data_IF_722977975549
#
_entry.id   IF_722977975549
#
_cell.length_a   1.000
_cell.length_b   1.000
_cell.length_c   1.000
_cell.angle_alpha   90.00
_cell.angle_beta   90.00
_cell.angle_gamma   90.00
#
_symmetry.space_group_name_H-M   'P 1'
#
loop_
_entity.id
_entity.type
_entity.pdbx_description
1 polymer ?
#
# COMPACT_ATOMS: atom_id res chain seq x y z
N UNK A 1 -19.34 -17.81 -18.60
CA UNK A 1 -20.36 -17.25 -17.83
C UNK A 1 -21.72 -16.60 -18.92
N UNK A 2 -22.86 -16.42 -18.40
CA UNK A 2 -23.90 -16.35 -19.50
C UNK A 2 -24.24 -14.60 -19.01
N UNK A 3 -24.55 -14.43 -20.30
CA UNK A 3 -24.72 -12.66 -20.88
C UNK A 3 -25.73 -12.29 -19.55
N UNK A 4 -26.38 -12.62 -19.24
CA UNK A 4 -27.43 -12.39 -18.18
C UNK A 4 -26.80 -12.37 -17.05
N UNK A 5 -25.83 -13.26 -16.21
CA UNK A 5 -25.49 -13.11 -15.12
C UNK A 5 -24.47 -12.22 -15.27
N UNK A 6 -23.98 -11.76 -15.88
CA UNK A 6 -22.80 -10.29 -16.48
C UNK A 6 -23.73 -8.95 -15.86
N UNK A 7 -25.27 -8.70 -16.56
CA UNK A 7 -25.52 -7.68 -16.46
C UNK A 7 -26.51 -7.58 -15.14
N UNK A 8 -26.62 -8.59 -14.18
CA UNK A 8 -26.96 -8.96 -12.93
C UNK A 8 -26.15 -8.42 -11.60
N UNK A 9 -24.92 -8.99 -12.34
CA UNK A 9 -23.50 -8.68 -11.56
C UNK A 9 -23.63 -7.01 -11.43
N UNK A 10 -23.68 -6.24 -12.77
CA UNK A 10 -22.94 -4.74 -13.12
C UNK A 10 -24.22 -3.77 -12.15
N UNK A 11 -25.86 -4.33 -12.25
CA UNK A 11 -26.70 -3.90 -11.67
C UNK A 11 -25.89 -3.97 -9.61
N UNK A 12 -26.13 -5.08 -9.29
CA UNK A 12 -25.78 -5.68 -7.97
C UNK A 12 -24.33 -4.38 -7.59
N UNK A 13 -23.40 -4.17 -8.26
CA UNK A 13 -21.87 -3.85 -8.24
C UNK A 13 -22.94 -2.19 -8.23
N UNK A 14 -23.64 -1.99 -8.92
CA UNK A 14 -24.13 -0.32 -8.86
C UNK A 14 -24.99 0.07 -7.29
N UNK A 15 -25.87 -0.75 -7.01
CA UNK A 15 -26.43 -0.80 -5.80
C UNK A 15 -25.27 -0.91 -5.03
N UNK A 16 -24.14 -1.52 -4.69
CA UNK A 16 -22.87 -1.43 -4.06
C UNK A 16 -22.19 0.25 -3.89
N UNK A 17 -21.99 0.79 -5.00
CA UNK A 17 -21.45 1.92 -5.42
C UNK A 17 -22.84 3.31 -4.46
N UNK A 18 -23.90 3.15 -5.19
CA UNK A 18 -25.11 4.11 -4.40
C UNK A 18 -24.56 3.68 -2.99
N UNK A 19 -25.14 2.57 -2.22
CA UNK A 19 -24.98 2.67 -0.60
C UNK A 19 -23.21 3.50 -0.53
N UNK A 20 -22.42 2.60 -1.20
CA UNK A 20 -21.02 3.37 -0.78
C UNK A 20 -20.96 5.18 -0.41
N UNK A 21 -21.51 5.18 -1.36
CA UNK A 21 -21.89 7.08 -2.06
C UNK A 21 -22.95 7.52 -0.58
N UNK A 22 -23.80 6.65 -0.18
CA UNK A 22 -24.10 7.30 1.67
C UNK A 22 -23.56 7.21 2.35
N UNK A 23 -22.14 6.50 2.47
CA UNK A 23 -21.37 6.27 3.60
C UNK A 23 -19.97 7.23 3.89
N UNK A 24 -20.14 8.33 4.44
CA UNK A 24 -19.41 9.56 4.22
C UNK A 24 -18.86 9.19 4.44
N UNK A 25 -17.63 8.59 5.91
CA UNK A 25 -16.91 7.91 6.28
C UNK A 25 -15.79 6.93 5.97
N UNK A 26 -16.38 6.31 4.43
CA UNK A 26 -15.53 5.04 3.78
C UNK A 26 -14.91 6.59 2.98
N UNK A 27 -15.18 7.65 2.36
CA UNK A 27 -14.82 7.90 0.87
C UNK A 27 -14.32 9.69 1.15
N UNK A 28 -15.32 10.72 2.59
CA UNK A 28 -15.44 11.79 2.05
C UNK A 28 -14.03 12.52 3.22
N UNK A 29 -12.76 12.33 2.96
CA UNK A 29 -12.25 13.35 3.42
C UNK A 29 -12.33 14.61 4.74
N UNK A 30 -13.41 15.45 3.45
CA UNK A 30 -13.82 16.76 4.58
C UNK A 30 -14.83 16.32 6.08
N UNK A 31 -15.06 14.88 5.60
CA UNK A 31 -16.37 14.46 6.57
C UNK A 31 -15.93 14.77 8.57
N UNK A 32 -15.96 15.16 9.10
CA UNK A 32 -15.52 14.17 10.48
C UNK A 32 -15.74 13.04 11.07
N UNK A 33 -16.57 12.59 10.00
CA UNK A 33 -16.91 10.59 10.36
C UNK A 33 -15.67 10.10 9.68
N UNK A 34 -14.76 10.88 8.70
CA UNK A 34 -13.58 9.55 8.04
C UNK A 34 -12.62 9.51 8.61
N UNK A 35 -12.17 10.41 10.10
CA UNK A 35 -11.23 9.64 10.57
C UNK A 35 -11.71 9.38 12.06
N UNK A 36 -13.15 8.69 12.29
CA UNK A 36 -13.63 7.98 13.23
C UNK A 36 -13.70 6.56 12.84
N UNK A 37 -12.57 6.39 12.93
CA UNK A 37 -12.39 4.44 13.39
C UNK A 37 -13.74 3.19 13.65
N UNK A 38 -14.34 4.30 14.25
CA UNK A 38 -15.55 3.07 15.00
C UNK A 38 -16.90 3.17 13.98
N UNK A 39 -17.16 4.75 13.65
CA UNK A 39 -18.06 4.95 12.29
C UNK A 39 -17.88 4.36 11.10
N UNK A 40 -16.40 4.55 10.96
CA UNK A 40 -15.95 3.72 9.56
C UNK A 40 -15.89 2.49 9.83
N UNK A 41 -15.88 1.65 10.65
CA UNK A 41 -15.77 -0.10 10.51
C UNK A 41 -17.73 -0.02 10.72
N UNK A 42 -18.30 0.53 11.05
CA UNK A 42 -19.51 0.23 11.33
C UNK A 42 -20.29 0.16 10.14
N UNK A 43 -19.92 1.38 9.18
CA UNK A 43 -20.23 1.38 7.88
C UNK A 43 -19.59 0.53 6.61
N UNK A 44 -18.14 0.51 7.23
CA UNK A 44 -17.99 -1.17 6.21
C UNK A 44 -19.15 -2.33 6.39
N UNK A 45 -19.08 -2.71 7.57
CA UNK A 45 -20.11 -3.88 8.07
C UNK A 45 -21.38 -3.49 7.18
N UNK A 46 -22.37 -2.29 7.06
CA UNK A 46 -23.30 -1.74 6.74
C UNK A 46 -23.15 -2.36 5.05
N UNK A 47 -21.83 -1.79 4.06
CA UNK A 47 -21.67 -2.61 2.94
C UNK A 47 -21.51 -3.50 2.94
N UNK A 48 -20.60 -4.31 4.06
CA UNK A 48 -20.65 -5.63 3.81
C UNK A 48 -21.48 -6.70 3.61
N UNK A 49 -22.46 -6.68 4.54
CA UNK A 49 -23.75 -6.96 4.32
C UNK A 49 -24.63 -7.02 3.25
N UNK A 50 -24.42 -5.75 2.09
CA UNK A 50 -24.97 -5.76 1.14
C UNK A 50 -24.35 -6.75 -0.14
N UNK A 51 -23.15 -6.85 -0.09
CA UNK A 51 -21.95 -6.95 -0.80
C UNK A 51 -22.29 -8.72 -0.29
N UNK A 52 -22.48 -9.31 0.67
CA UNK A 52 -22.76 -10.56 0.66
C UNK A 52 -24.48 -10.99 0.07
N UNK A 53 -24.99 -10.11 -0.08
CA UNK A 53 -26.30 -10.67 -1.01
C UNK A 53 -25.87 -11.16 -2.47
N UNK A 54 -24.80 -11.19 -2.84
CA UNK A 54 -24.61 -11.81 -4.42
C UNK A 54 -23.07 -12.54 -3.77
N UNK A 55 -22.40 -12.25 -2.95
CA UNK A 55 -21.07 -12.71 -2.64
C UNK A 55 -20.97 -13.68 -0.78
N UNK A 56 -21.79 -14.31 -0.85
CA UNK A 56 -22.47 -14.99 0.57
C UNK A 56 -20.87 -15.52 1.14
N UNK A 57 -19.80 -15.88 0.85
CA UNK A 57 -18.80 -15.79 1.37
C UNK A 57 -17.15 -14.95 1.32
N UNK A 58 -17.90 -13.70 1.10
CA UNK A 58 -16.65 -12.19 0.92
C UNK A 58 -16.48 -11.65 2.72
N UNK A 59 -15.64 -11.76 2.96
CA UNK A 59 -14.78 -11.05 4.01
C UNK A 59 -14.85 -9.36 3.78
N UNK A 60 -14.99 -8.62 4.74
CA UNK A 60 -13.89 -7.19 4.94
C UNK A 60 -13.01 -6.88 3.63
N UNK A 61 -11.80 -7.93 3.74
CA UNK A 61 -10.71 -8.07 2.93
C UNK A 61 -11.25 -7.73 1.34
N UNK A 62 -12.24 -9.01 0.85
CA UNK A 62 -12.48 -8.83 -0.82
C UNK A 62 -13.35 -7.54 -0.80
N UNK A 63 -13.93 -7.27 0.52
CA UNK A 63 -15.13 -5.81 -0.05
C UNK A 63 -13.85 -4.77 -0.39
N UNK A 64 -12.94 -4.86 0.94
CA UNK A 64 -12.17 -3.12 1.00
C UNK A 64 -11.33 -3.38 -0.59
N UNK A 65 -10.71 -4.18 -1.33
CA UNK A 65 -10.52 -4.74 -2.21
C UNK A 65 -10.56 -4.59 -4.02
N UNK A 66 -12.09 -5.03 -3.43
CA UNK A 66 -13.20 -5.06 -4.43
C UNK A 66 -13.41 -3.07 -4.39
N UNK A 67 -13.79 -1.86 -3.60
CA UNK A 67 -13.96 -0.98 -3.40
C UNK A 67 -12.30 -0.09 -4.05
N UNK A 68 -11.49 -0.49 -3.80
CA UNK A 68 -10.33 0.02 -4.00
C UNK A 68 -10.22 -0.02 -5.77
N UNK A 69 -10.00 -1.18 -6.24
CA UNK A 69 -9.87 -1.65 -7.74
C UNK A 69 -11.04 -0.68 -8.64
N UNK A 70 -12.11 -0.63 -7.60
CA UNK A 70 -13.31 0.03 -8.73
C UNK A 70 -12.43 2.15 -8.22
N UNK A 71 -12.51 2.43 -7.31
CA UNK A 71 -11.76 3.73 -7.11
C UNK A 71 -10.13 4.19 -7.93
N UNK A 72 -9.39 2.92 -8.31
CA UNK A 72 -8.36 2.93 -9.14
C UNK A 72 -8.69 3.08 -10.38
N UNK A 73 -10.02 2.05 -10.88
CA UNK A 73 -10.46 2.34 -12.43
C UNK A 73 -11.27 3.94 -12.74
N UNK A 74 -11.95 4.06 -11.90
CA UNK A 74 -12.07 5.06 -11.90
C UNK A 74 -11.54 6.89 -12.11
N UNK A 75 -10.27 6.37 -11.38
CA UNK A 75 -9.63 7.73 -11.37
C UNK A 75 -8.20 7.50 -12.92
N UNK A 76 -8.44 6.52 -13.18
CA UNK A 76 -7.87 5.93 -14.15
C UNK A 76 -8.26 6.52 -15.45
N UNK A 77 -9.97 6.35 -15.65
CA UNK A 77 -10.48 7.05 -16.40
C UNK A 77 -10.61 8.57 -16.51
N UNK A 78 -10.75 9.23 -15.05
CA UNK A 78 -11.02 10.40 -14.46
C UNK A 78 -9.94 11.44 -15.40
N UNK A 79 -8.49 10.89 -15.02
CA UNK A 79 -7.40 11.12 -15.89
C UNK A 79 -7.30 11.19 -17.21
N UNK A 80 -7.81 9.99 -17.71
CA UNK A 80 -7.81 9.85 -19.12
C UNK A 80 -8.71 11.06 -19.81
N UNK A 81 -9.86 11.15 -19.45
CA UNK A 81 -10.76 12.47 -19.81
C UNK A 81 -9.70 13.57 -19.91
N UNK A 82 -9.75 13.74 -18.02
CA UNK A 82 -8.72 15.53 -17.80
C UNK A 82 -8.07 15.60 -18.97
N UNK A 83 -6.86 14.58 -19.37
CA UNK A 83 -5.40 14.65 -19.89
C UNK A 83 -6.36 14.82 -21.54
N UNK A 84 -7.37 14.22 -22.01
CA UNK A 84 -7.91 14.65 -23.25
C UNK A 84 -8.76 15.58 -23.55
N UNK A 85 -9.25 16.67 -22.74
CA UNK A 85 -9.76 17.91 -22.63
C UNK A 85 -8.56 19.19 -22.51
N UNK A 86 -7.73 18.73 -22.16
CA UNK A 86 -6.56 19.56 -21.96
C UNK A 86 -5.49 19.65 -23.21
N UNK A 87 -5.70 18.40 -24.34
CA UNK A 87 -4.44 18.29 -25.23
C UNK A 87 -5.63 18.68 -26.27
N UNK A 88 -6.28 19.69 -25.99
CA UNK A 88 -7.50 20.60 -27.16
C UNK A 88 -7.80 19.25 -27.98
N UNK A 89 -7.83 17.83 -27.66
CA UNK A 89 -8.41 16.83 -29.20
C UNK A 89 -9.86 16.33 -27.88
N UNK A 90 -10.90 16.86 -27.21
CA UNK A 90 -11.38 16.32 -26.91
C UNK A 90 -12.75 16.72 -26.00
N UNK A 91 -13.41 17.65 -27.25
CA UNK A 91 -14.87 17.99 -27.23
C UNK A 91 -15.96 16.92 -27.73
N UNK A 92 -15.77 15.61 -26.67
CA UNK A 92 -16.49 14.35 -27.22
C UNK A 92 -15.91 13.11 -26.52
N UNK A 93 -15.21 13.18 -25.72
CA UNK A 93 -14.91 11.36 -25.19
C UNK A 93 -15.69 10.99 -23.94
N UNK A 94 -16.60 10.33 -24.59
CA UNK A 94 -17.04 9.73 -23.64
C UNK A 94 -16.51 8.58 -22.77
N UNK A 95 -17.19 8.74 -21.80
CA UNK A 95 -16.86 7.55 -20.54
C UNK A 95 -16.45 6.07 -21.10
N UNK A 96 -15.45 4.96 -20.85
CA UNK A 96 -16.07 3.57 -21.40
C UNK A 96 -16.23 3.25 -20.00
N UNK A 97 -16.23 3.37 -19.18
CA UNK A 97 -16.31 2.57 -17.69
C UNK A 97 -18.17 3.06 -17.24
N UNK A 98 -18.46 1.94 -17.46
CA UNK A 98 -19.71 2.06 -16.96
C UNK A 98 -20.78 2.30 -15.64
N UNK A 99 -20.07 2.11 -15.15
CA UNK A 99 -20.02 3.10 -13.48
C UNK A 99 -19.49 4.30 -13.44
N UNK A 100 -18.79 4.81 -14.52
CA UNK A 100 -18.74 6.01 -14.11
C UNK A 100 -19.46 7.59 -13.53
N UNK A 101 -20.25 7.34 -14.10
CA UNK A 101 -21.41 7.99 -13.43
C UNK A 101 -21.59 8.63 -11.75
N UNK A 102 -22.02 7.12 -11.69
CA UNK A 102 -22.34 6.49 -10.15
C UNK A 102 -20.91 6.89 -9.38
N UNK A 103 -19.77 6.95 -9.89
CA UNK A 103 -18.69 7.25 -8.86
C UNK A 103 -17.94 8.46 -8.96
N UNK A 104 -19.25 9.76 -9.66
CA UNK A 104 -18.29 10.91 -9.86
C UNK A 104 -18.32 11.63 -8.36
N UNK A 105 -18.90 11.62 -7.22
CA UNK A 105 -18.84 12.33 -6.09
C UNK A 105 -17.31 12.00 -5.49
N UNK A 106 -16.85 11.29 -5.94
CA UNK A 106 -14.97 11.09 -5.80
C UNK A 106 -14.44 11.84 -6.24
N UNK A 107 -14.89 12.60 -7.01
CA UNK A 107 -14.28 13.92 -7.75
C UNK A 107 -13.84 15.23 -6.69
N UNK A 108 -12.87 16.09 -6.68
CA UNK A 108 -12.02 16.87 -5.72
C UNK A 108 -12.03 16.12 -4.64
N UNK A 109 -12.17 15.02 -4.19
CA UNK A 109 -12.01 14.26 -2.69
C UNK A 109 -10.80 13.98 -2.44
N UNK A 110 -9.97 13.51 -3.70
CA UNK A 110 -8.55 13.38 -3.63
C UNK A 110 -7.42 14.94 -3.26
N UNK A 111 -6.93 14.80 -2.91
CA UNK A 111 -5.73 15.91 -2.99
C UNK A 111 -4.43 15.73 -4.48
N UNK A 112 -4.00 16.82 -4.47
CA UNK A 112 -3.33 16.37 -5.87
C UNK A 112 -2.00 15.50 -5.81
N UNK A 113 -1.46 14.80 -4.97
CA UNK A 113 -0.30 14.38 -4.42
C UNK A 113 -0.67 12.34 -4.63
N UNK A 114 -2.10 12.00 -4.72
CA UNK A 114 -2.31 10.58 -4.59
C UNK A 114 -1.67 9.82 -5.67
N UNK A 115 -0.85 9.96 -6.60
CA UNK A 115 -0.63 9.49 -7.82
C UNK A 115 0.75 8.42 -7.20
N UNK A 116 1.34 9.14 -6.28
CA UNK A 116 2.41 8.28 -5.86
C UNK A 116 2.47 7.72 -4.52
N UNK A 117 1.33 8.34 -3.73
CA UNK A 117 1.40 8.00 -1.94
C UNK A 117 0.47 6.04 -2.30
N UNK A 118 0.04 6.22 -3.24
CA UNK A 118 -1.07 4.31 -3.12
C UNK A 118 -0.42 3.51 -3.81
N UNK A 119 0.22 3.56 -4.57
CA UNK A 119 1.55 2.03 -4.84
C UNK A 119 2.24 1.73 -3.48
N UNK A 120 2.29 2.19 -2.52
CA UNK A 120 3.07 2.28 -1.47
C UNK A 120 2.05 1.56 -0.19
N UNK A 121 0.79 2.32 -0.10
CA UNK A 121 -0.03 1.90 1.14
C UNK A 121 -1.00 1.29 1.29
N UNK A 122 -1.22 0.31 -0.17
CA UNK A 122 -2.12 -0.83 -0.40
C UNK A 122 -2.19 -1.98 0.43
N UNK A 123 -1.16 -1.97 1.92
CA UNK A 123 -0.93 -3.27 2.35
C UNK A 123 -1.35 -2.43 3.82
N UNK A 124 -1.06 -1.23 4.28
CA UNK A 124 -1.54 -1.26 5.39
C UNK A 124 -2.91 -0.98 6.20
N UNK A 125 -3.75 -0.32 5.09
CA UNK A 125 -5.15 -0.62 5.62
C UNK A 125 -5.86 -1.77 6.24
N UNK A 126 -5.51 -2.62 5.14
CA UNK A 126 -5.79 -3.83 5.83
C UNK A 126 -5.51 -4.62 6.91
N UNK A 127 -4.27 -4.11 7.23
CA UNK A 127 -3.50 -4.82 8.64
C UNK A 127 -4.23 -4.12 10.05
N UNK A 128 -4.16 -3.14 9.72
CA UNK A 128 -4.56 -2.27 11.02
C UNK A 128 -5.92 -2.71 11.51
N UNK A 129 -6.85 -3.27 10.97
CA UNK A 129 -8.28 -3.83 11.32
C UNK A 129 -7.87 -5.45 11.92
N UNK A 130 -7.19 -6.01 11.20
CA UNK A 130 -7.14 -7.57 11.99
C UNK A 130 -6.67 -7.18 13.75
N UNK A 131 -6.05 -7.05 13.75
CA UNK A 131 -5.18 -6.42 15.37
C UNK A 131 -6.26 -5.80 16.25
N UNK A 132 -7.08 -5.47 16.32
CA UNK A 132 -8.33 -5.06 17.00
C UNK A 132 -9.72 -5.79 17.14
N UNK A 133 -10.01 -7.11 16.66
CA UNK A 133 -10.60 -7.77 17.21
C UNK A 133 -11.15 -9.01 18.45
N UNK A 134 -9.35 -8.67 19.08
CA UNK A 134 -9.16 -9.49 20.32
C UNK A 134 -9.03 -8.89 21.96
N UNK A 135 -9.72 -7.54 21.65
CA UNK A 135 -10.43 -7.14 23.19
C UNK A 135 -11.59 -6.92 23.51
N UNK A 136 -12.80 -7.82 24.08
CA UNK A 136 -14.03 -7.06 24.49
C UNK A 136 -14.96 -7.65 24.33
N UNK A 137 -15.30 -8.88 25.14
CA UNK A 137 -16.53 -9.51 24.95
C UNK A 137 -17.26 -9.46 26.64
N UNK A 138 -18.37 -9.52 26.46
CA UNK A 138 -19.04 -9.19 27.14
C UNK A 138 -19.18 -8.04 28.68
N UNK A 139 -20.86 -7.76 28.37
CA UNK A 139 -21.63 -7.54 29.19
C UNK A 139 -23.20 -6.74 28.77
N UNK A 140 -24.53 -7.41 28.67
CA UNK A 140 -25.66 -6.62 29.30
C UNK A 140 -26.23 -5.40 29.06
N UNK A 141 -27.26 -5.10 28.93
CA UNK A 141 -28.49 -4.56 29.67
C UNK A 141 -28.80 -2.78 29.47
N UNK A 142 -29.77 -2.47 28.98
CA UNK A 142 -30.73 -1.31 28.53
C UNK A 142 -30.71 0.01 29.79
N UNK A 143 -30.85 1.23 29.63
CA UNK A 143 -31.73 1.49 29.96
C UNK A 143 -31.55 3.08 29.33
N UNK A 144 -32.98 4.28 29.64
CA UNK A 144 -33.55 5.09 28.77
C UNK A 144 -33.01 6.79 30.03
N UNK A 145 -32.70 7.49 28.78
CA UNK A 145 -32.63 9.10 29.57
C UNK A 145 -31.85 10.12 30.29
N UNK A 146 -30.87 11.00 30.05
CA UNK A 146 -31.72 12.04 29.90
C UNK A 146 -30.68 13.40 29.89
N UNK A 147 -30.70 14.41 29.36
CA UNK A 147 -30.01 15.24 28.94
C UNK A 147 -29.92 16.07 30.11
N UNK A 148 -28.12 16.54 30.40
CA UNK A 148 -27.85 17.54 30.57
C UNK A 148 -26.51 18.89 30.02
N UNK A 149 -26.93 19.84 29.32
CA UNK A 149 -25.93 20.76 28.77
C UNK A 149 -25.39 21.47 30.31
N UNK A 150 -24.01 21.65 30.24
CA UNK A 150 -23.27 22.90 30.55
C UNK A 150 -21.85 23.65 30.06
N UNK A 151 -21.90 25.10 29.61
CA UNK A 151 -20.71 25.41 28.59
C UNK A 151 -19.08 25.59 29.21
N UNK A 152 -18.81 26.61 28.10
CA UNK A 152 -18.04 25.78 26.96
C UNK A 152 -16.42 25.92 27.54
N UNK A 153 -15.59 24.46 26.91
CA UNK A 153 -14.35 24.44 27.03
C UNK A 153 -13.48 24.71 26.28
N UNK A 154 -13.28 26.53 25.20
CA UNK A 154 -13.18 26.90 24.22
C UNK A 154 -11.70 26.61 24.26
N UNK A 155 -10.86 26.81 25.49
CA UNK A 155 -9.52 27.90 25.61
C UNK A 155 -8.25 26.26 25.88
N UNK A 156 -8.65 25.52 26.02
CA UNK A 156 -7.88 24.14 26.80
C UNK A 156 -7.63 23.39 25.22
N UNK A 157 -8.77 23.53 24.06
CA UNK A 157 -8.87 22.55 23.16
C UNK A 157 -7.51 22.92 21.94
N UNK A 158 -6.84 24.22 22.19
CA UNK A 158 -5.74 24.99 21.22
C UNK A 158 -4.36 24.89 21.86
N UNK A 159 -4.61 24.28 23.38
CA UNK A 159 -3.29 23.91 24.51
C UNK A 159 -2.99 22.27 23.89
N UNK A 160 -4.39 21.76 23.69
CA UNK A 160 -4.09 20.04 23.75
C UNK A 160 -3.91 19.85 21.52
N UNK A 161 -4.07 20.56 20.82
CA UNK A 161 -3.79 20.52 19.48
C UNK A 161 -2.49 21.15 19.26
N UNK A 162 -1.97 21.65 20.07
CA UNK A 162 -0.41 22.39 19.95
C UNK A 162 0.93 21.62 20.48
N UNK A 163 0.27 20.61 22.00
CA UNK A 163 0.80 19.88 22.03
C UNK A 163 1.06 18.42 21.48
N UNK A 164 -0.03 18.45 20.48
CA UNK A 164 -0.12 17.06 19.73
C UNK A 164 0.53 17.24 18.56
N UNK A 165 0.24 18.85 17.91
CA UNK A 165 1.47 18.75 17.12
C UNK A 165 3.21 19.11 17.06
N UNK A 166 3.34 19.40 18.34
CA UNK A 166 4.48 19.55 19.00
C UNK A 166 5.11 17.99 19.27
N UNK A 167 4.62 16.89 19.55
CA UNK A 167 4.71 15.87 19.43
C UNK A 167 4.96 15.10 18.33
N UNK A 168 4.37 15.35 17.33
CA UNK A 168 4.09 14.61 16.28
C UNK A 168 5.24 15.17 15.34
N UNK A 169 5.40 16.50 15.35
CA UNK A 169 6.82 17.20 14.76
C UNK A 169 7.97 16.60 15.83
N UNK A 170 7.79 16.25 16.68
CA UNK A 170 9.36 15.69 17.80
C UNK A 170 9.15 14.13 17.22
N UNK A 171 8.19 13.51 17.01
CA UNK A 171 8.00 12.01 16.60
C UNK A 171 8.57 11.31 15.05
N UNK A 172 8.66 12.71 14.46
CA UNK A 172 8.73 13.28 13.17
C UNK A 172 10.48 13.42 12.98
N UNK A 173 10.85 14.25 13.70
CA UNK A 173 12.20 14.74 14.29
C UNK A 173 12.97 13.49 14.84
N UNK A 174 12.41 12.82 15.40
CA UNK A 174 13.07 11.78 16.64
C UNK A 174 13.31 10.40 15.90
N UNK A 175 12.50 10.38 14.17
CA UNK A 175 12.60 9.61 13.23
C UNK A 175 14.10 9.55 13.26
N UNK A 176 15.65 8.97 13.45
CA UNK A 176 16.50 8.85 12.32
C UNK A 176 16.46 8.75 11.46
N UNK A 177 16.28 9.98 10.32
CA UNK A 177 16.50 9.82 9.20
C UNK A 177 17.69 8.36 8.57
N UNK A 178 17.22 7.46 8.13
CA UNK A 178 18.07 6.48 8.81
C UNK A 178 18.54 6.45 7.07
N UNK A 179 20.01 6.78 7.12
CA UNK A 179 21.20 7.03 5.94
C UNK A 179 20.91 5.75 4.89
N UNK A 180 20.34 4.35 6.01
CA UNK A 180 20.07 2.82 5.10
C UNK A 180 19.26 3.48 4.12
N UNK A 181 17.86 4.20 4.34
CA UNK A 181 16.92 4.35 3.70
C UNK A 181 17.49 5.09 2.10
N UNK A 182 18.30 6.02 2.39
CA UNK A 182 18.68 6.95 1.67
C UNK A 182 19.72 5.74 0.50
N UNK A 183 20.66 5.00 1.03
CA UNK A 183 21.57 4.65 0.36
C UNK A 183 20.90 3.40 -0.49
N UNK A 184 19.23 2.81 -0.03
CA UNK A 184 18.79 1.37 -0.46
C UNK A 184 17.73 2.48 -1.63
N UNK A 185 17.19 3.52 -1.75
CA UNK A 185 16.91 4.14 -2.78
C UNK A 185 17.70 4.35 -3.41
N UNK A 186 18.61 4.95 -3.56
CA UNK A 186 20.00 4.99 -4.66
C UNK A 186 20.32 4.07 -5.34
N UNK A 187 20.36 2.58 -4.55
CA UNK A 187 20.94 1.07 -4.86
C UNK A 187 19.41 1.03 -5.82
N UNK A 188 18.12 1.46 -5.58
CA UNK A 188 17.65 0.99 -6.62
C UNK A 188 17.62 1.33 -8.00
N UNK A 189 17.41 2.91 -7.57
CA UNK A 189 17.63 3.55 -8.85
C UNK A 189 18.89 2.89 -9.72
N UNK A 190 19.92 2.64 -9.39
CA UNK A 190 21.62 2.43 -10.03
C UNK A 190 20.73 0.52 -10.69
N UNK A 191 20.27 -0.31 -9.57
CA UNK A 191 19.81 -1.64 -10.29
C UNK A 191 18.69 -1.50 -11.48
N UNK A 192 17.30 -0.32 -11.40
CA UNK A 192 16.53 -0.07 -12.85
C UNK A 192 17.05 0.58 -13.85
N UNK A 193 18.18 0.65 -13.70
CA UNK A 193 19.19 1.37 -14.88
C UNK A 193 19.79 0.33 -15.85
N UNK A 194 20.42 -0.85 -15.21
CA UNK A 194 20.71 -2.27 -15.69
C UNK A 194 19.63 -3.16 -16.54
N UNK A 195 20.57 -3.57 -17.27
CA UNK A 195 19.95 -4.52 -18.41
C UNK A 195 18.85 -5.44 -17.38
N UNK A 196 17.80 -6.13 -17.73
CA UNK A 196 17.31 -7.17 -17.09
C UNK A 196 17.96 -8.80 -16.66
N UNK A 197 18.51 -9.07 -17.60
CA UNK A 197 19.88 -10.14 -17.06
C UNK A 197 20.84 -9.59 -16.22
N UNK A 198 21.38 -8.22 -16.29
CA UNK A 198 22.17 -8.05 -15.64
C UNK A 198 21.68 -7.56 -14.44
N UNK A 199 20.38 -7.26 -13.89
CA UNK A 199 19.54 -7.41 -12.66
C UNK A 199 19.46 -8.63 -11.52
N UNK A 200 19.55 -9.67 -12.96
CA UNK A 200 19.35 -11.19 -12.05
C UNK A 200 20.63 -11.19 -11.36
N UNK A 201 21.61 -10.83 -11.87
CA UNK A 201 22.86 -11.17 -11.09
C UNK A 201 23.46 -10.60 -10.38
N UNK A 202 23.43 -9.15 -10.34
CA UNK A 202 23.06 -8.35 -9.29
C UNK A 202 21.96 -8.61 -7.82
N UNK A 203 21.13 -8.96 -8.23
CA UNK A 203 20.03 -9.41 -7.40
C UNK A 203 20.69 -10.53 -6.40
N UNK A 204 21.37 -11.29 -7.32
CA UNK A 204 21.99 -12.91 -6.42
C UNK A 204 23.31 -12.74 -5.95
N UNK A 205 23.71 -11.71 -6.16
CA UNK A 205 25.11 -10.91 -5.77
C UNK A 205 24.82 -10.07 -3.85
N UNK A 206 23.63 -9.23 -4.46
CA UNK A 206 23.47 -8.67 -3.15
C UNK A 206 22.49 -9.82 -1.86
N UNK A 207 22.24 -10.97 -2.54
CA UNK A 207 21.46 -11.77 -1.58
C UNK A 207 22.35 -12.79 -0.77
N UNK A 208 23.38 -13.22 -1.88
CA UNK A 208 24.65 -13.76 -1.33
C UNK A 208 25.41 -12.83 0.00
N UNK A 209 25.83 -11.95 -0.16
CA UNK A 209 26.25 -10.89 0.86
C UNK A 209 25.05 -10.59 2.15
N UNK A 210 23.71 -10.57 1.66
CA UNK A 210 23.06 -10.62 2.72
C UNK A 210 23.19 -11.58 4.02
N UNK A 211 22.79 -12.99 2.71
CA UNK A 211 22.99 -14.37 3.63
C UNK A 211 24.06 -14.51 3.92
N UNK A 212 25.50 -14.23 3.92
CA UNK A 212 26.68 -14.42 4.80
C UNK A 212 26.67 -13.45 5.81
N UNK A 213 26.53 -12.37 5.78
CA UNK A 213 25.93 -11.07 6.89
C UNK A 213 25.06 -11.70 7.67
N UNK A 214 24.11 -12.29 7.44
CA UNK A 214 23.44 -12.60 8.47
C UNK A 214 23.64 -14.10 9.21
N UNK A 215 24.75 -15.05 8.47
CA UNK A 215 25.26 -15.94 9.46
C UNK A 215 26.55 -15.57 9.54
N UNK A 216 26.98 -14.03 9.53
CA UNK A 216 28.43 -13.89 10.50
C UNK A 216 29.44 -14.61 9.73
N UNK A 217 29.44 -15.03 8.67
CA UNK A 217 30.59 -15.31 7.57
C UNK A 217 30.98 -14.77 6.94
N UNK A 218 30.73 -13.49 6.30
CA UNK A 218 30.58 -12.37 5.58
C UNK A 218 32.42 -11.99 5.96
N UNK A 219 33.27 -11.69 5.36
CA UNK A 219 34.70 -10.58 5.49
C UNK A 219 34.89 -10.29 4.76
N UNK A 220 36.33 -9.88 4.46
CA UNK A 220 36.98 -8.75 3.60
C UNK A 220 37.02 -8.99 2.08
N UNK A 221 37.11 -10.66 2.08
CA UNK A 221 37.84 -11.12 0.87
C UNK A 221 36.27 -11.78 0.27
N UNK A 222 35.28 -11.73 0.83
CA UNK A 222 34.07 -12.71 0.37
C UNK A 222 33.49 -12.12 -0.98
N UNK A 223 33.70 -10.64 -1.50
CA UNK A 223 33.24 -10.49 -2.43
C UNK A 223 33.84 -10.23 -3.62
N UNK A 224 33.93 -11.16 -4.31
CA UNK A 224 35.07 -11.36 -5.70
C UNK A 224 33.64 -11.03 -7.01
N UNK A 225 34.19 -9.99 -7.33
CA UNK A 225 33.46 -9.33 -8.80
C UNK A 225 34.80 -9.40 -10.03
N UNK A 226 33.98 -10.34 -11.12
CA UNK A 226 34.61 -11.07 -12.29
C UNK A 226 35.84 -11.50 -11.89
N UNK A 227 36.76 -12.05 -11.32
CA UNK A 227 37.54 -12.86 -11.05
C UNK A 227 37.69 -13.99 -12.41
N UNK A 228 39.01 -13.60 -13.58
CA UNK A 228 38.85 -14.36 -14.79
C UNK A 228 39.98 -15.61 -13.91
N UNK A 229 39.92 -16.59 -13.61
CA UNK A 229 40.39 -18.06 -13.26
C UNK A 229 41.38 -17.93 -14.31
N UNK A 230 42.51 -17.56 -14.11
CA UNK A 230 43.94 -17.52 -15.03
C UNK A 230 44.82 -17.95 -13.88
N UNK A 231 45.22 -19.02 -13.73
CA UNK A 231 45.91 -19.80 -13.15
C UNK A 231 45.98 -20.92 -13.08
N UNK A 232 46.71 -21.36 -14.50
CA UNK A 232 47.50 -22.85 -14.53
C UNK A 232 48.87 -22.76 -13.69
N UNK A 233 48.53 -23.14 -12.48
CA UNK A 233 49.98 -22.98 -11.62
C UNK A 233 50.59 -25.01 -12.25
N UNK A 234 51.56 -24.54 -13.10
CA UNK A 234 52.61 -25.48 -13.49
C UNK A 234 53.24 -26.23 -12.28
N UNK A 235 52.82 -27.38 -12.23
CA UNK A 235 53.28 -28.75 -11.74
C UNK A 235 54.55 -28.65 -11.83
N UNK A 236 55.64 -28.26 -11.36
CA UNK A 236 57.00 -28.31 -11.41
C UNK A 236 57.09 -29.46 -10.10
N UNK A 237 57.07 -30.83 -10.76
CA UNK A 237 58.03 -31.60 -9.66
C UNK A 237 59.04 -32.04 -10.35
N UNK A 238 59.98 -32.06 -9.27
CA UNK A 238 61.62 -32.04 -10.05
C UNK A 238 62.09 -33.19 -9.94
N UNK A 239 63.27 -33.04 -11.30
CA UNK A 239 64.41 -33.69 -11.70
C UNK A 239 64.25 -35.09 -10.54
N UNK A 240 64.63 -36.20 -10.91
CA UNK A 240 64.78 -37.22 -10.13
C UNK A 240 66.67 -37.58 -9.98
N UNK A 241 66.76 -37.51 -9.09
CA UNK A 241 68.95 -37.38 -8.84
C UNK A 241 69.10 -38.52 -9.18
N UNK A 242 69.91 -38.98 -10.13
CA UNK A 242 70.29 -39.92 -10.26
C UNK A 242 71.55 -40.47 -8.96
N UNK A 243 71.32 -41.76 -8.38
CA UNK A 243 72.45 -42.41 -7.96
C UNK A 243 73.02 -43.23 -8.60
N UNK A 244 74.46 -42.69 -9.23
CA UNK A 244 75.00 -43.72 -9.47
C UNK A 244 75.61 -44.93 -8.43
N UNK A 245 76.26 -46.38 -8.95
CA UNK A 245 77.04 -46.95 -8.41
C UNK A 245 77.11 -47.20 -7.57
N UNK A 246 77.07 -48.37 -6.71
CA UNK A 246 77.61 -49.77 -6.54
C UNK A 246 77.73 -51.23 -6.47
#
# INVERSE_FOLDING_TARGET
>A
MSSKAKEEERKFILECIDMYRSLPALWNVKSKYYSNKIIKNQQYDQLLRKYKEYYPNADKSQLVKKINSLRTNFRKELKRMTDAEKSGAGTGTLPTLWYYTEMQFLVGQDEPNTLQREERDDKEEAENYINNVDRGSSKTTSTICREKEEPPKKKRRKLDEFKELISLARKHLEKPQNDYEKIASAWAVELAKMAPRQQIFAKKAINDVLFEGQMGTLDRDSVQINIFSGASTLHVQPSPVFYDST
#
